data_IF_331553333529
#
_entry.id   IF_331553333529
#
_cell.length_a   1.000
_cell.length_b   1.000
_cell.length_c   1.000
_cell.angle_alpha   90.00
_cell.angle_beta   90.00
_cell.angle_gamma   90.00
#
_symmetry.space_group_name_H-M   'P 1'
#
loop_
_entity.id
_entity.type
_entity.pdbx_description
1 polymer ?
#
# COMPACT_ATOMS: atom_id res chain seq x y z
N UNK A 1 12.59 16.91 -18.00
CA UNK A 1 11.47 15.66 -18.52
C UNK A 1 10.37 15.30 -17.42
N UNK A 2 10.78 15.08 -16.42
CA UNK A 2 9.90 13.98 -15.83
C UNK A 2 9.34 14.87 -15.07
N UNK A 3 9.85 15.44 -13.87
CA UNK A 3 9.01 16.86 -13.39
C UNK A 3 8.23 17.95 -14.36
N UNK A 4 8.58 18.12 -14.95
CA UNK A 4 8.28 19.22 -15.84
C UNK A 4 6.85 18.65 -16.18
N UNK A 5 6.89 17.30 -16.52
CA UNK A 5 5.65 16.88 -17.45
C UNK A 5 4.75 16.11 -16.19
N UNK A 6 4.86 15.56 -14.92
CA UNK A 6 4.11 15.17 -13.72
C UNK A 6 3.68 16.91 -13.32
N UNK A 7 4.05 18.05 -13.54
CA UNK A 7 3.47 19.75 -13.25
C UNK A 7 2.45 19.60 -14.29
N UNK A 8 2.87 19.62 -15.79
CA UNK A 8 1.70 19.69 -16.29
C UNK A 8 0.49 18.78 -16.43
N UNK A 9 0.53 17.53 -15.91
CA UNK A 9 -0.29 16.48 -15.56
C UNK A 9 -0.99 17.27 -14.68
N UNK A 10 -0.43 17.63 -13.12
CA UNK A 10 -1.29 17.61 -12.10
C UNK A 10 -1.72 19.14 -12.59
N UNK A 11 -1.16 19.87 -13.30
CA UNK A 11 -2.57 21.15 -13.40
C UNK A 11 -3.26 21.13 -14.32
N UNK A 12 -3.30 19.43 -14.86
CA UNK A 12 -4.43 19.24 -15.68
C UNK A 12 -5.47 18.37 -14.75
N UNK A 13 -5.13 17.72 -13.85
CA UNK A 13 -6.13 17.13 -12.96
C UNK A 13 -6.58 17.74 -11.61
N UNK A 14 -6.01 18.78 -11.82
CA UNK A 14 -6.58 20.01 -10.55
C UNK A 14 -7.31 20.87 -11.33
N UNK A 15 -7.58 20.82 -12.89
CA UNK A 15 -8.99 21.53 -13.15
C UNK A 15 -9.86 20.44 -13.78
N UNK A 16 -10.21 19.25 -13.62
CA UNK A 16 -11.20 18.39 -13.13
C UNK A 16 -12.34 18.75 -12.30
N UNK A 17 -13.36 18.55 -12.35
CA UNK A 17 -15.10 18.65 -11.59
C UNK A 17 -14.83 17.64 -10.94
N UNK A 18 -14.70 16.46 -11.23
CA UNK A 18 -14.73 15.20 -10.73
C UNK A 18 -13.46 14.39 -10.82
N UNK A 19 -12.76 13.58 -9.78
CA UNK A 19 -11.97 12.53 -10.13
C UNK A 19 -12.44 11.10 -10.37
N UNK A 20 -13.65 11.09 -10.29
CA UNK A 20 -14.56 9.72 -10.91
C UNK A 20 -14.20 8.69 -11.91
N UNK A 21 -13.91 7.56 -12.28
CA UNK A 21 -13.61 6.97 -12.89
C UNK A 21 -14.44 7.54 -14.69
N UNK A 22 -13.41 7.97 -15.61
CA UNK A 22 -14.08 8.41 -16.72
C UNK A 22 -12.93 8.70 -17.99
N UNK A 23 -13.37 8.75 -18.87
CA UNK A 23 -12.34 8.18 -20.25
C UNK A 23 -10.83 9.80 -19.84
N UNK A 24 -11.52 10.79 -19.45
CA UNK A 24 -10.01 11.63 -19.60
C UNK A 24 -9.41 11.70 -18.21
N UNK A 25 -10.37 11.31 -16.81
CA UNK A 25 -9.64 11.13 -15.65
C UNK A 25 -8.63 9.88 -15.86
N UNK A 26 -8.98 8.89 -16.41
CA UNK A 26 -8.25 7.71 -16.62
C UNK A 26 -7.17 8.05 -17.15
N UNK A 27 -7.23 8.88 -18.67
CA UNK A 27 -6.34 9.42 -19.18
C UNK A 27 -5.35 9.55 -18.49
N UNK A 28 -5.68 10.86 -18.44
CA UNK A 28 -4.90 11.38 -17.12
C UNK A 28 -3.78 10.96 -15.94
N UNK A 29 -4.39 9.75 -15.12
CA UNK A 29 -3.81 9.01 -14.31
C UNK A 29 -2.77 7.88 -14.96
N UNK A 30 -2.99 7.59 -15.92
CA UNK A 30 -2.30 6.53 -16.63
C UNK A 30 -1.54 7.57 -16.90
N UNK A 31 -1.10 8.55 -17.63
CA UNK A 31 0.28 9.04 -17.93
C UNK A 31 0.95 9.21 -16.93
N UNK A 32 -0.05 9.95 -15.92
CA UNK A 32 0.69 10.05 -14.73
C UNK A 32 1.68 8.87 -14.31
N UNK A 33 1.17 7.76 -14.29
CA UNK A 33 1.85 6.55 -13.48
C UNK A 33 3.20 6.19 -14.57
N UNK A 34 2.65 6.10 -15.98
CA UNK A 34 3.61 5.75 -17.12
C UNK A 34 4.84 6.75 -16.91
N UNK A 35 4.55 8.22 -16.55
CA UNK A 35 5.27 8.83 -16.46
C UNK A 35 6.95 8.95 -15.37
N UNK A 36 6.16 8.40 -14.26
CA UNK A 36 6.56 8.02 -13.02
C UNK A 36 7.28 6.70 -12.71
N UNK A 37 6.96 5.53 -13.88
CA UNK A 37 7.29 4.03 -13.73
C UNK A 37 8.69 3.68 -14.68
N UNK A 38 9.33 4.56 -15.13
CA UNK A 38 10.64 4.34 -15.53
C UNK A 38 11.65 4.75 -14.18
N UNK A 39 12.61 3.85 -13.78
CA UNK A 39 13.87 3.40 -12.86
C UNK A 39 14.63 5.24 -12.91
N UNK A 40 13.79 6.01 -12.77
CA UNK A 40 14.50 7.07 -12.85
C UNK A 40 15.15 8.12 -11.32
N UNK A 41 16.23 8.32 -10.66
CA UNK A 41 16.59 8.47 -9.60
C UNK A 41 16.40 9.59 -9.47
N UNK A 42 14.88 9.92 -8.50
CA UNK A 42 14.92 11.84 -7.79
C UNK A 42 14.75 11.33 -7.00
N UNK A 43 15.35 12.12 -5.93
CA UNK A 43 15.48 12.36 -4.62
C UNK A 43 14.52 13.71 -4.49
N UNK A 44 13.70 13.48 -4.22
CA UNK A 44 12.57 14.45 -4.00
C UNK A 44 12.40 15.33 -2.56
N UNK A 45 13.48 15.13 -2.00
CA UNK A 45 13.66 16.55 -1.02
C UNK A 45 14.67 17.57 -1.82
N UNK A 46 15.49 17.02 -2.66
CA UNK A 46 15.94 18.60 -3.33
C UNK A 46 15.21 18.86 -4.32
N UNK A 47 14.04 18.85 -4.37
CA UNK A 47 13.07 19.47 -5.19
C UNK A 47 12.82 20.92 -5.05
N UNK A 48 12.46 22.20 -6.00
CA UNK A 48 11.82 23.17 -5.32
C UNK A 48 10.80 23.23 -4.57
N UNK A 49 10.78 24.35 -3.59
CA UNK A 49 9.50 24.22 -2.85
C UNK A 49 8.23 24.08 -3.50
N UNK A 50 8.37 25.14 -4.85
CA UNK A 50 7.00 25.10 -5.44
C UNK A 50 6.83 23.32 -6.19
N UNK A 51 7.72 22.27 -6.56
CA UNK A 51 7.47 21.60 -6.99
C UNK A 51 7.27 20.38 -5.89
N UNK A 52 7.66 20.32 -4.30
CA UNK A 52 7.32 19.16 -3.51
C UNK A 52 5.99 19.92 -3.06
N UNK A 53 5.75 21.33 -3.16
CA UNK A 53 3.89 21.82 -3.05
C UNK A 53 3.30 20.68 -3.56
N UNK A 54 3.71 21.29 -5.20
CA UNK A 54 3.06 20.04 -6.46
C UNK A 54 2.53 18.67 -5.75
N UNK A 55 3.64 18.19 -5.62
CA UNK A 55 3.75 16.43 -5.31
C UNK A 55 2.98 16.30 -3.85
N UNK A 56 2.65 16.95 -2.61
CA UNK A 56 2.18 17.02 -1.95
C UNK A 56 0.59 17.02 -2.51
N UNK A 57 -0.04 17.82 -2.93
CA UNK A 57 -1.15 17.74 -3.82
C UNK A 57 -1.51 16.89 -4.44
N UNK A 58 -0.80 16.76 -5.39
CA UNK A 58 -1.05 15.44 -6.41
C UNK A 58 -1.08 13.96 -5.98
N UNK A 59 -0.39 13.60 -4.38
CA UNK A 59 -0.84 12.52 -3.68
C UNK A 59 -1.99 12.20 -3.41
N UNK A 60 -2.14 13.64 -2.81
CA UNK A 60 -3.54 13.90 -2.19
C UNK A 60 -4.59 13.32 -3.42
N UNK A 61 -4.32 13.70 -4.84
CA UNK A 61 -5.24 13.87 -5.87
C UNK A 61 -5.41 12.18 -6.41
N UNK A 62 -3.80 11.38 -5.92
CA UNK A 62 -3.90 9.98 -6.18
C UNK A 62 -4.95 9.25 -5.38
N UNK A 63 -4.57 9.29 -3.74
CA UNK A 63 -5.31 9.20 -3.12
C UNK A 63 -6.91 8.86 -2.96
N UNK A 64 -7.27 9.73 -3.51
CA UNK A 64 -8.57 10.03 -4.06
C UNK A 64 -9.45 9.47 -4.88
N UNK A 65 -8.78 9.54 -6.05
CA UNK A 65 -8.85 9.06 -7.52
C UNK A 65 -9.01 7.76 -7.06
N UNK A 66 -8.31 7.19 -6.67
CA UNK A 66 -7.75 5.30 -6.20
C UNK A 66 -9.19 4.56 -5.70
N UNK A 67 -9.44 5.43 -4.25
CA UNK A 67 -10.42 5.39 -3.60
C UNK A 67 -12.00 5.35 -4.56
N UNK A 68 -12.05 6.45 -5.05
CA UNK A 68 -13.06 6.70 -6.44
C UNK A 68 -13.57 5.27 -7.33
N UNK A 69 -12.15 5.15 -7.62
CA UNK A 69 -11.88 3.93 -8.57
C UNK A 69 -12.29 2.80 -7.71
N UNK A 70 -12.02 2.60 -7.20
CA UNK A 70 -12.01 1.32 -5.95
C UNK A 70 -13.44 1.23 -5.20
N UNK A 71 -13.85 2.28 -5.08
CA UNK A 71 -15.51 2.38 -4.71
C UNK A 71 -16.08 1.54 -5.99
N UNK A 72 -15.97 2.05 -7.55
CA UNK A 72 -16.57 2.62 -8.32
C UNK A 72 -16.52 0.59 -8.58
N UNK A 73 -15.21 -0.34 -8.82
CA UNK A 73 -15.47 -1.22 -9.04
C UNK A 73 -15.38 -2.13 -7.95
N UNK A 74 -15.55 -1.75 -6.68
CA UNK A 74 -16.22 -2.96 -5.75
C UNK A 74 -17.96 -2.59 -6.28
N UNK A 75 -18.41 -1.66 -6.44
CA UNK A 75 -19.79 -1.75 -6.61
C UNK A 75 -20.62 -2.42 -7.83
N UNK A 76 -19.46 -2.19 -8.95
CA UNK A 76 -19.83 -3.00 -10.01
C UNK A 76 -19.54 -4.60 -9.61
N UNK A 77 -18.58 -5.08 -9.25
CA UNK A 77 -18.36 -6.41 -8.79
C UNK A 77 -19.31 -7.10 -7.71
N UNK A 78 -19.89 -5.73 -6.97
CA UNK A 78 -20.67 -6.86 -6.26
C UNK A 78 -22.07 -6.72 -6.53
N UNK A 79 -22.40 -6.16 -7.78
CA UNK A 79 -23.59 -6.29 -8.53
C UNK A 79 -23.99 -8.26 -9.59
N UNK A 80 -22.70 -8.90 -9.23
CA UNK A 80 -22.57 -10.31 -9.75
C UNK A 80 -22.70 -11.14 -8.51
N UNK A 81 -23.44 -12.13 -8.87
CA UNK A 81 -23.79 -13.46 -7.85
C UNK A 81 -22.76 -13.83 -7.20
N UNK A 82 -21.60 -13.71 -7.70
CA UNK A 82 -20.23 -14.13 -7.63
C UNK A 82 -18.96 -12.93 -7.37
N UNK A 83 -19.11 -12.29 -6.83
CA UNK A 83 -18.09 -11.10 -6.96
C UNK A 83 -16.57 -11.39 -7.53
N UNK A 84 -15.78 -12.39 -6.58
CA UNK A 84 -15.01 -12.83 -7.09
C UNK A 84 -14.12 -13.35 -8.18
N UNK A 85 -15.45 -13.95 -8.56
CA UNK A 85 -15.12 -14.80 -10.09
C UNK A 85 -14.85 -13.78 -11.01
N UNK A 86 -15.56 -12.66 -10.56
CA UNK A 86 -15.50 -11.66 -11.46
C UNK A 86 -14.01 -9.86 -11.22
N UNK A 87 -13.52 -10.56 -10.42
CA UNK A 87 -12.25 -9.70 -9.79
C UNK A 87 -11.57 -9.52 -10.94
N UNK A 88 -11.10 -10.11 -11.96
CA UNK A 88 -10.01 -9.86 -13.02
C UNK A 88 -10.70 -8.57 -13.89
N UNK A 89 -12.01 -8.54 -13.82
CA UNK A 89 -12.69 -7.00 -13.70
C UNK A 89 -11.91 -5.83 -13.89
N UNK A 90 -11.20 -5.95 -12.57
CA UNK A 90 -10.57 -4.59 -12.52
C UNK A 90 -8.93 -4.46 -12.89
N UNK A 91 -9.14 -3.13 -13.45
CA UNK A 91 -7.64 -3.18 -14.65
C UNK A 91 -6.54 -3.56 -13.61
N UNK A 92 -6.00 -2.95 -12.40
CA UNK A 92 -4.85 -2.93 -11.80
C UNK A 92 -5.11 -4.69 -11.09
N UNK A 93 -5.91 -6.20 -11.40
CA UNK A 93 -6.04 -6.94 -10.40
C UNK A 93 -4.66 -7.94 -10.88
N UNK A 94 -4.02 -8.10 -11.72
CA UNK A 94 -2.41 -8.58 -11.99
C UNK A 94 -1.32 -7.74 -11.44
N UNK A 95 -1.96 -6.50 -11.04
CA UNK A 95 -0.85 -5.84 -10.66
C UNK A 95 -0.46 -6.06 -8.73
N UNK A 96 -1.70 -6.23 -8.41
CA UNK A 96 -1.98 -6.75 -7.17
C UNK A 96 -1.53 -8.09 -7.02
N UNK A 97 -1.42 -9.23 -7.70
CA UNK A 97 -1.08 -10.50 -7.91
C UNK A 97 0.21 -10.45 -7.58
N UNK A 98 1.05 -9.50 -8.46
CA UNK A 98 1.93 -9.41 -8.32
C UNK A 98 3.01 -8.98 -6.96
N UNK A 99 2.19 -7.88 -6.95
CA UNK A 99 2.68 -7.55 -5.47
C UNK A 99 2.25 -7.81 -4.20
N UNK A 100 0.98 -8.86 -4.01
CA UNK A 100 0.67 -9.57 -2.60
C UNK A 100 1.93 -10.54 -3.18
N UNK A 101 2.18 -11.00 -4.27
CA UNK A 101 3.28 -12.86 -3.93
C UNK A 101 4.42 -12.44 -3.79
N UNK A 102 5.05 -10.92 -4.24
CA UNK A 102 6.29 -10.29 -3.53
C UNK A 102 5.98 -10.03 -1.84
N UNK A 103 5.06 -9.32 -1.79
CA UNK A 103 5.42 -8.88 -0.33
C UNK A 103 5.21 -10.07 0.85
N UNK A 104 3.84 -11.24 0.56
CA UNK A 104 4.47 -12.50 1.06
C UNK A 104 5.88 -13.36 1.14
N UNK A 105 6.15 -13.25 -0.08
CA UNK A 105 7.92 -13.90 -0.07
C UNK A 105 8.48 -13.26 0.74
N UNK A 106 8.45 -12.17 0.71
CA UNK A 106 9.37 -11.01 1.66
C UNK A 106 9.43 -11.55 3.13
N UNK A 107 7.78 -11.23 3.84
CA UNK A 107 7.35 -11.35 5.18
C UNK A 107 8.00 -13.34 5.53
N UNK A 108 7.12 -13.62 4.84
CA UNK A 108 7.19 -15.03 5.24
C UNK A 108 8.76 -15.71 6.06
N UNK A 109 9.63 -15.11 5.03
CA UNK A 109 10.99 -15.22 5.33
C UNK A 109 11.43 -15.27 6.81
N UNK A 110 10.48 -14.11 7.33
CA UNK A 110 11.20 -13.85 8.44
C UNK A 110 10.04 -14.00 9.63
N UNK A 111 8.91 -15.09 9.75
CA UNK A 111 8.33 -15.93 10.12
C UNK A 111 8.38 -17.37 10.14
N UNK A 112 8.28 -17.76 11.49
CA UNK A 112 8.72 -18.93 12.06
C UNK A 112 7.29 -20.40 11.75
N UNK A 113 6.60 -19.67 11.69
CA UNK A 113 5.47 -20.10 11.04
C UNK A 113 4.07 -19.70 10.27
N UNK A 114 3.43 -20.07 9.60
CA UNK A 114 2.47 -19.36 8.91
C UNK A 114 1.27 -17.97 9.77
N UNK A 115 1.46 -16.42 9.51
CA UNK A 115 0.43 -16.00 10.47
C UNK A 115 -0.78 -16.74 10.53
N UNK A 116 -1.22 -16.44 11.86
CA UNK A 116 -2.86 -16.94 11.79
C UNK A 116 -3.40 -15.44 11.86
N UNK A 117 -3.37 -14.64 12.21
CA UNK A 117 -3.69 -12.91 12.45
C UNK A 117 -3.19 -12.06 11.63
N UNK A 118 -3.54 -11.55 10.06
CA UNK A 118 -3.01 -9.86 10.12
C UNK A 118 -3.90 -9.49 10.06
N UNK A 119 -3.48 -7.97 10.13
CA UNK A 119 -4.19 -6.46 9.96
C UNK A 119 -3.79 -5.66 8.99
N UNK A 120 -4.95 -5.24 7.67
CA UNK A 120 -4.57 -4.41 7.36
C UNK A 120 -5.23 -3.10 7.50
N UNK A 121 -4.79 -1.86 7.76
CA UNK A 121 -5.08 -0.40 7.72
C UNK A 121 -4.80 0.24 6.57
N UNK A 122 -6.08 0.86 6.56
CA UNK A 122 -6.46 1.34 5.23
C UNK A 122 -6.91 0.42 3.91
N UNK A 123 -7.59 -0.82 4.38
CA UNK A 123 -8.34 -1.46 3.54
C UNK A 123 -8.91 -1.30 1.99
N UNK A 124 -9.77 0.01 2.29
CA UNK A 124 -10.02 0.56 0.98
C UNK A 124 -11.66 -0.29 0.76
N UNK A 125 -12.43 0.13 -0.26
CA UNK A 125 -13.77 -0.31 -0.26
C UNK A 125 -13.47 -1.62 -1.50
N UNK A 126 -12.29 -1.87 -2.04
CA UNK A 126 -11.78 -2.69 -2.57
C UNK A 126 -10.16 -3.66 -1.86
N UNK A 127 -10.50 -4.43 -1.38
CA UNK A 127 -9.05 -4.86 -0.19
C UNK A 127 -8.44 -6.11 -1.06
N UNK A 128 -8.08 -5.63 -2.47
CA UNK A 128 -6.90 -6.96 -3.38
C UNK A 128 -6.18 -7.72 -2.38
N UNK A 129 -5.35 -6.60 -2.18
CA UNK A 129 -3.85 -7.38 -1.51
C UNK A 129 -4.45 -8.50 0.15
N UNK A 130 -5.29 -8.39 0.49
CA UNK A 130 -6.41 -9.02 1.89
C UNK A 130 -6.52 -10.15 0.80
N UNK A 131 -7.63 -9.95 -0.19
CA UNK A 131 -8.58 -11.44 -0.61
C UNK A 131 -7.44 -11.86 -1.35
N UNK A 132 -5.90 -11.30 -2.06
CA UNK A 132 -5.34 -12.21 -2.91
C UNK A 132 -4.45 -12.97 -1.88
N UNK A 133 -3.47 -12.55 -0.84
CA UNK A 133 -3.40 -13.27 0.52
C UNK A 133 -4.16 -14.51 0.89
N UNK A 134 -5.49 -14.07 1.57
CA UNK A 134 -6.43 -15.17 1.94
C UNK A 134 -6.98 -16.33 0.99
N UNK A 135 -6.56 -15.79 -0.30
CA UNK A 135 -6.83 -16.96 -1.61
C UNK A 135 -5.86 -17.58 -2.02
N UNK A 136 -4.53 -16.78 -1.78
CA UNK A 136 -3.44 -18.28 -2.68
C UNK A 136 -2.60 -18.19 -1.89
N UNK A 137 -1.98 -17.57 -0.49
CA UNK A 137 -0.72 -17.74 -0.19
C UNK A 137 -1.13 -18.06 1.71
N UNK A 138 -2.20 -17.13 1.88
CA UNK A 138 -2.61 -17.54 3.76
C UNK A 138 -3.88 -18.12 3.67
N UNK A 139 -3.92 -19.35 3.33
CA UNK A 139 -5.36 -20.04 3.57
C UNK A 139 -6.11 -20.38 4.70
N UNK A 140 -5.14 -20.26 5.48
CA UNK A 140 -5.47 -20.57 7.03
C UNK A 140 -5.36 -19.83 7.64
N UNK A 141 -5.38 -18.41 7.40
CA UNK A 141 -5.05 -16.69 8.31
C UNK A 141 -6.57 -16.35 8.10
N UNK A 142 -6.70 -15.64 9.47
CA UNK A 142 -7.80 -14.38 9.19
C UNK A 142 -7.19 -13.22 9.19
N UNK A 143 -7.99 -12.30 8.39
CA UNK A 143 -7.61 -11.16 8.05
C UNK A 143 -8.51 -9.90 8.49
N UNK A 144 -8.12 -8.84 9.04
CA UNK A 144 -8.62 -7.92 9.69
C UNK A 144 -8.40 -6.74 8.81
N UNK A 145 -9.25 -6.06 8.33
CA UNK A 145 -9.58 -5.21 7.31
C UNK A 145 -9.79 -3.72 8.22
N UNK A 146 -9.28 -2.80 8.17
CA UNK A 146 -9.59 -1.42 8.71
C UNK A 146 -9.31 -0.33 7.89
N UNK A 147 -10.77 0.21 7.98
CA UNK A 147 -10.86 1.38 7.14
C UNK A 147 -11.66 2.30 8.42
N UNK A 148 -11.36 3.54 8.16
CA UNK A 148 -12.07 5.06 8.44
C UNK A 148 -13.85 5.11 7.99
N UNK A 149 -13.71 4.88 6.97
CA UNK A 149 -15.21 5.03 6.21
C UNK A 149 -15.88 3.95 6.07
N UNK A 150 -17.30 3.68 7.04
CA UNK A 150 -17.89 2.50 6.99
C UNK A 150 -18.36 2.62 5.66
N UNK A 151 -18.34 3.29 4.52
CA UNK A 151 -19.10 2.51 3.14
C UNK A 151 -18.19 1.93 2.60
N UNK A 152 -16.87 2.26 2.84
CA UNK A 152 -15.76 1.36 2.00
C UNK A 152 -15.57 0.37 2.52
N UNK A 153 -15.83 -0.43 3.98
CA UNK A 153 -15.71 -1.37 4.83
C UNK A 153 -17.38 -2.42 4.24
N UNK A 154 -18.75 -1.97 3.87
CA UNK A 154 -19.53 -2.23 3.51
C UNK A 154 -19.65 -2.73 1.95
N UNK A 155 -18.06 -2.22 1.29
CA UNK A 155 -18.31 -2.36 -0.35
C UNK A 155 -17.35 -3.71 -0.06
N UNK A 156 -16.30 -3.60 0.89
CA UNK A 156 -15.43 -4.73 0.74
C UNK A 156 -16.29 -5.61 1.34
N UNK A 157 -16.82 -6.36 2.50
CA UNK A 157 -17.94 -6.93 3.18
C UNK A 157 -18.81 -7.67 1.61
N UNK A 158 -18.87 -6.77 1.33
CA UNK A 158 -19.84 -7.81 0.40
C UNK A 158 -19.60 -8.09 -0.86
N UNK A 159 -18.24 -7.85 -1.40
CA UNK A 159 -17.36 -8.89 -2.17
C UNK A 159 -17.06 -10.14 -1.91
N UNK A 160 -17.28 -10.08 -0.78
CA UNK A 160 -16.44 -11.60 -0.23
C UNK A 160 -17.57 -12.40 0.67
N UNK A 161 -18.58 -11.87 1.18
CA UNK A 161 -19.81 -12.53 1.69
C UNK A 161 -20.62 -13.65 1.50
N UNK A 162 -20.31 -13.49 -0.32
CA UNK A 162 -20.93 -14.73 -1.00
C UNK A 162 -19.75 -15.97 -0.91
N UNK A 163 -18.85 -15.90 -0.97
CA UNK A 163 -17.39 -16.77 -0.74
C UNK A 163 -17.39 -17.74 1.11
N UNK A 164 -17.60 -18.98 0.39
CA UNK A 164 -17.74 -19.86 1.82
C UNK A 164 -16.79 -19.92 2.88
N UNK A 165 -15.56 -19.80 2.65
CA UNK A 165 -14.03 -19.57 2.84
C UNK A 165 -13.98 -17.99 3.39
N UNK A 166 -13.90 -17.33 2.73
CA UNK A 166 -13.32 -15.79 2.74
C UNK A 166 -14.06 -15.19 3.69
N UNK A 167 -15.79 -14.88 3.52
CA UNK A 167 -16.41 -14.88 4.39
C UNK A 167 -16.23 -15.37 5.73
N UNK A 168 -15.91 -16.45 6.31
CA UNK A 168 -15.39 -16.68 7.66
C UNK A 168 -13.69 -16.54 8.09
N UNK A 169 -13.19 -16.06 7.29
CA UNK A 169 -11.72 -15.34 7.31
C UNK A 169 -11.67 -14.07 7.24
N UNK A 170 -12.51 -12.99 6.82
CA UNK A 170 -12.16 -12.18 6.49
C UNK A 170 -13.14 -10.86 7.52
N UNK A 171 -12.86 -9.87 7.98
CA UNK A 171 -13.35 -9.45 9.03
C UNK A 171 -13.15 -7.69 9.05
N UNK A 172 -14.31 -6.92 8.71
CA UNK A 172 -14.30 -5.39 7.95
C UNK A 172 -14.38 -4.32 9.37
N UNK A 173 -13.23 -3.62 10.02
CA UNK A 173 -13.32 -3.10 10.87
C UNK A 173 -13.63 -1.49 10.53
N UNK A 174 -14.93 -0.56 11.35
CA UNK A 174 -14.95 0.61 10.73
C UNK A 174 -14.31 1.58 11.98
N UNK A 175 -13.54 1.93 11.94
CA UNK A 175 -12.49 2.66 12.62
C UNK A 175 -11.36 3.13 12.45
N UNK A 176 -11.12 4.64 12.86
CA UNK A 176 -9.92 5.08 13.21
C UNK A 176 -9.14 4.15 13.42
N UNK A 177 -8.05 3.56 12.88
CA UNK A 177 -6.84 2.87 13.52
C UNK A 177 -5.69 3.24 14.82
N UNK A 178 -5.99 4.81 15.05
CA UNK A 178 -5.44 5.12 16.27
C UNK A 178 -6.46 5.29 17.03
N UNK A 179 -7.69 5.03 17.33
CA UNK A 179 -8.40 4.50 18.27
C UNK A 179 -8.25 2.82 18.86
N UNK A 180 -7.63 2.29 18.05
CA UNK A 180 -7.37 0.78 18.13
C UNK A 180 -5.97 0.68 18.81
N UNK A 181 -5.49 0.05 20.09
CA UNK A 181 -5.04 0.18 21.17
C UNK A 181 -4.35 -1.83 21.20
N UNK A 182 -4.55 -2.34 22.39
CA UNK A 182 -4.64 -3.29 22.71
C UNK A 182 -4.99 -4.12 21.77
N UNK A 183 -5.81 -4.47 20.99
CA UNK A 183 -6.15 -5.56 20.34
C UNK A 183 -5.04 -5.19 18.84
N UNK A 184 -4.04 -4.34 19.21
CA UNK A 184 -2.71 -4.67 18.03
C UNK A 184 -1.98 -5.58 18.28
N UNK A 185 -2.00 -5.54 19.59
CA UNK A 185 -1.38 -7.24 19.92
C UNK A 185 -1.44 -8.45 19.55
N UNK A 186 -2.54 -8.49 18.90
CA UNK A 186 -3.05 -10.17 18.41
C UNK A 186 -2.97 -10.37 16.90
N UNK A 187 -2.35 -9.30 15.78
CA UNK A 187 -1.62 -9.29 15.14
C UNK A 187 -0.31 -9.36 14.57
N UNK A 188 0.36 -10.60 14.00
CA UNK A 188 1.57 -11.49 13.90
C UNK A 188 2.00 -10.70 12.49
N UNK A 189 1.06 -9.80 11.86
CA UNK A 189 1.93 -9.23 10.91
C UNK A 189 0.63 -8.03 10.43
N UNK A 190 1.04 -7.11 10.28
CA UNK A 190 0.01 -5.89 10.51
C UNK A 190 0.69 -4.98 8.75
N UNK A 191 -0.26 -5.12 7.88
CA UNK A 191 0.13 -4.17 6.73
C UNK A 191 -0.64 -2.46 6.93
N UNK A 192 0.61 -1.51 6.71
CA UNK A 192 0.36 -0.05 6.50
C UNK A 192 -0.15 0.20 5.02
N UNK A 193 -1.10 0.65 4.27
CA UNK A 193 -1.42 0.54 3.15
C UNK A 193 -0.65 2.38 2.81
N UNK A 194 -0.28 2.18 1.34
CA UNK A 194 0.32 3.27 1.20
C UNK A 194 -0.20 5.20 1.23
N UNK A 195 -1.33 4.82 1.55
CA UNK A 195 -2.68 6.42 1.32
C UNK A 195 -2.87 6.68 2.68
N UNK A 196 -2.92 5.54 3.91
CA UNK A 196 -2.35 5.85 5.27
C UNK A 196 -1.55 6.93 5.47
N UNK A 197 -1.55 8.21 5.97
CA UNK A 197 -0.88 9.15 6.49
C UNK A 197 0.11 9.59 4.75
N UNK A 198 -0.79 10.67 4.21
CA UNK A 198 -0.60 11.05 2.95
C UNK A 198 0.54 12.12 3.08
N UNK A 199 1.25 12.14 4.08
CA UNK A 199 2.23 13.13 4.20
C UNK A 199 3.67 12.23 5.13
N UNK A 200 5.28 12.71 5.18
CA UNK A 200 5.90 12.63 6.16
C UNK A 200 5.32 12.48 7.23
N UNK A 201 4.70 13.54 7.62
CA UNK A 201 4.55 13.59 9.15
C UNK A 201 3.30 13.17 9.85
N UNK A 202 2.35 12.81 9.01
CA UNK A 202 1.02 12.34 9.17
C UNK A 202 0.96 10.84 9.17
N UNK A 203 2.22 9.93 8.34
CA UNK A 203 2.52 9.18 7.87
C UNK A 203 3.48 8.13 9.55
N UNK A 204 4.06 9.40 10.38
CA UNK A 204 4.95 9.17 11.33
C UNK A 204 4.22 8.96 12.49
N UNK A 205 3.31 9.47 12.81
CA UNK A 205 1.77 9.49 13.88
C UNK A 205 1.57 8.02 13.44
N UNK A 206 1.27 7.40 12.72
CA UNK A 206 0.29 5.79 12.75
C UNK A 206 2.06 4.85 12.78
N UNK A 207 2.57 5.37 12.38
CA UNK A 207 4.54 4.33 12.52
C UNK A 207 4.47 4.42 14.12
N UNK A 208 4.42 5.20 14.92
CA UNK A 208 4.47 5.67 16.37
C UNK A 208 3.14 5.07 16.70
N UNK A 209 2.25 4.80 16.53
CA UNK A 209 0.55 4.23 17.17
C UNK A 209 1.07 3.12 17.38
N UNK A 210 1.19 1.99 16.39
CA UNK A 210 1.83 0.85 15.44
C UNK A 210 3.03 0.58 16.77
N UNK A 211 4.13 1.34 16.73
CA UNK A 211 5.23 0.93 17.27
C UNK A 211 5.20 0.75 19.27
N UNK A 212 3.57 1.49 19.30
CA UNK A 212 3.26 1.46 20.63
C UNK A 212 2.64 0.30 20.98
N UNK A 213 1.74 -0.21 20.47
CA UNK A 213 0.77 -0.92 20.87
C UNK A 213 0.42 -2.36 20.02
N UNK A 214 2.17 -3.05 19.16
CA UNK A 214 1.93 -3.93 18.21
C UNK A 214 2.23 -4.88 19.83
N UNK A 215 2.52 -6.12 18.75
CA UNK A 215 3.06 -6.84 20.04
C UNK A 215 4.40 -7.03 19.62
N UNK A 216 5.33 -7.01 20.75
CA UNK A 216 6.56 -7.40 20.55
C UNK A 216 7.29 -8.70 19.41
N UNK A 217 8.29 -8.24 18.85
CA UNK A 217 8.25 -8.99 18.10
C UNK A 217 7.95 -9.40 16.15
N UNK A 218 6.19 -8.76 16.24
CA UNK A 218 5.58 -8.92 15.09
C UNK A 218 6.13 -7.69 13.99
N UNK A 219 5.47 -8.35 13.02
CA UNK A 219 6.21 -7.42 11.35
C UNK A 219 5.27 -6.03 11.02
N UNK A 220 5.73 -5.24 10.64
CA UNK A 220 5.19 -4.09 9.85
C UNK A 220 5.22 -4.14 8.48
N UNK A 221 4.38 -4.71 7.85
CA UNK A 221 4.67 -3.90 6.05
C UNK A 221 4.00 -2.46 5.54
N UNK A 222 5.13 -2.15 5.20
CA UNK A 222 4.83 -0.70 4.81
C UNK A 222 4.78 -0.13 3.59
N UNK A 223 3.79 0.22 2.62
CA UNK A 223 3.70 0.63 1.22
C UNK A 223 4.51 2.13 0.96
N UNK A 224 5.52 2.13 -0.05
CA UNK A 224 5.30 3.49 -0.25
C UNK A 224 5.71 3.97 -1.64
N UNK A 225 6.94 4.41 -2.08
CA UNK A 225 7.46 4.96 -3.04
C UNK A 225 8.87 5.52 -2.98
N UNK A 226 9.46 5.01 -4.52
CA UNK A 226 10.99 5.31 -4.30
C UNK A 226 11.16 5.90 -5.98
N UNK A 227 12.16 7.23 -6.15
CA UNK A 227 12.78 7.17 -7.24
C UNK A 227 11.21 8.36 -7.83
N UNK A 228 11.52 8.28 -9.35
CA UNK A 228 10.07 9.31 -9.69
C UNK A 228 8.46 8.66 -8.83
N UNK A 229 9.00 7.54 -8.62
CA UNK A 229 7.06 6.96 -7.89
C UNK A 229 6.65 7.34 -6.90
N UNK A 230 7.80 8.55 -6.56
CA UNK A 230 7.38 9.09 -5.48
C UNK A 230 6.30 10.20 -5.26
N UNK A 231 6.24 10.65 -6.57
CA UNK A 231 4.92 11.34 -7.00
C UNK A 231 3.60 11.03 -6.79
N UNK A 232 3.40 9.91 -6.72
CA UNK A 232 2.43 9.20 -6.74
C UNK A 232 1.95 8.41 -4.97
N UNK A 233 3.16 8.51 -4.12
CA UNK A 233 2.83 8.13 -3.02
C UNK A 233 3.63 8.70 -1.81
N UNK A 234 3.80 8.54 -1.07
CA UNK A 234 4.58 9.04 0.10
C UNK A 234 5.82 8.29 0.06
N UNK A 235 6.99 8.83 0.32
CA UNK A 235 8.32 8.40 0.61
C UNK A 235 8.27 7.47 2.01
N UNK A 236 8.58 6.58 2.42
CA UNK A 236 9.24 5.75 3.63
C UNK A 236 10.73 6.00 3.93
N UNK A 237 10.88 7.07 5.02
CA UNK A 237 11.87 6.90 5.21
C UNK A 237 12.56 5.89 6.38
N UNK A 238 13.80 5.11 6.40
CA UNK A 238 13.62 4.31 7.63
C UNK A 238 14.10 4.54 8.60
N UNK A 239 14.58 6.56 8.97
CA UNK A 239 15.07 6.51 9.86
C UNK A 239 13.57 6.85 10.48
N UNK A 240 12.28 7.20 10.06
CA UNK A 240 11.23 7.49 10.69
C UNK A 240 10.47 6.37 11.30
N UNK A 241 10.97 4.89 11.21
CA UNK A 241 10.46 3.81 11.67
C UNK A 241 10.65 3.54 12.81
N UNK A 242 10.82 4.47 13.69
CA UNK A 242 11.10 4.37 15.23
C UNK A 242 10.17 3.23 15.96
N UNK A 243 11.28 2.37 16.90
CA UNK A 243 10.74 1.40 17.46
C UNK A 243 10.56 -0.15 16.50
N UNK A 244 10.89 0.11 15.07
CA UNK A 244 11.28 -1.19 14.38
C UNK A 244 12.36 -1.21 14.04
N UNK A 245 12.91 -2.78 14.10
CA UNK A 245 14.02 -3.02 13.00
C UNK A 245 13.49 -3.35 11.27
N UNK A 246 14.04 -2.00 10.73
CA UNK A 246 14.37 -2.71 9.37
C UNK A 246 14.72 -3.49 9.30
N UNK A 247 14.23 -4.67 8.29
CA UNK A 247 14.68 -6.03 7.80
C UNK A 247 14.75 -6.13 6.72
N UNK A 248 14.22 -5.25 5.43
CA UNK A 248 14.44 -5.31 4.23
C UNK A 248 13.70 -4.08 3.55
N UNK A 249 13.85 -3.63 2.32
CA UNK A 249 13.28 -3.03 1.54
C UNK A 249 13.30 -2.51 0.09
N UNK A 250 12.62 -3.15 -0.67
CA UNK A 250 12.49 -3.38 -2.05
C UNK A 250 11.56 -2.38 -2.49
N UNK A 251 12.47 -1.67 -3.85
CA UNK A 251 12.11 -1.11 -4.69
C UNK A 251 11.91 -1.79 -6.03
N UNK A 252 10.47 -1.41 -6.43
CA UNK A 252 10.22 -2.57 -7.66
C UNK A 252 10.90 -1.49 -9.15
N UNK A 253 11.17 -2.46 -9.84
CA UNK A 253 11.76 -1.67 -11.00
C UNK A 253 10.57 -2.18 -12.39
N UNK A 254 9.62 -2.56 -12.45
CA UNK A 254 9.01 -3.15 -13.19
C UNK A 254 7.60 -2.44 -13.30
N UNK A 255 6.65 -2.71 -13.38
CA UNK A 255 4.92 -2.37 -13.43
C UNK A 255 4.59 -2.31 -12.38
N UNK A 256 4.93 -2.69 -10.98
CA UNK A 256 4.84 -2.97 -9.83
C UNK A 256 5.25 -1.01 -9.09
N UNK A 257 3.80 -0.47 -8.09
CA UNK A 257 4.15 0.87 -8.10
C UNK A 257 5.05 0.82 -6.71
N UNK A 258 4.34 0.46 -5.59
CA UNK A 258 4.65 0.66 -4.49
C UNK A 258 6.03 0.03 -4.27
N UNK A 259 6.96 0.82 -3.62
CA UNK A 259 7.82 -0.18 -2.26
C UNK A 259 7.39 -0.29 -1.56
N UNK A 260 7.46 -1.43 -1.28
CA UNK A 260 7.69 -2.18 0.46
C UNK A 260 9.02 -2.12 1.11
N UNK A 261 8.67 -1.61 2.33
CA UNK A 261 9.28 -2.32 3.53
C UNK A 261 8.81 -3.06 4.83
N UNK A 262 9.54 -4.20 5.54
CA UNK A 262 9.29 -4.67 6.13
C UNK A 262 10.08 -4.64 7.31
N UNK A 263 9.93 -4.12 8.80
CA UNK A 263 10.19 -4.06 9.91
C UNK A 263 9.48 -4.84 10.99
N UNK A 264 10.46 -5.19 11.84
CA UNK A 264 9.87 -5.92 13.34
C UNK A 264 9.99 -4.72 14.27
N UNK A 265 8.96 -5.13 15.07
CA UNK A 265 8.76 -4.16 16.25
C UNK A 265 9.96 -4.77 17.36
N UNK A 266 10.66 -4.09 18.02
CA UNK A 266 11.61 -4.65 19.04
C UNK A 266 11.11 -5.44 19.79
N UNK A 267 11.74 -6.70 20.50
CA UNK A 267 11.47 -7.45 21.47
C UNK A 267 11.10 -6.26 23.08
N UNK A 268 11.51 -5.42 23.03
CA UNK A 268 11.63 -4.87 24.58
C UNK A 268 11.90 -3.55 24.22
N UNK A 269 10.47 -2.68 25.06
CA UNK A 269 10.16 -1.41 25.56
C UNK A 269 11.75 -0.49 25.15
N UNK A 270 12.20 0.20 24.77
CA UNK A 270 13.27 1.20 24.85
C UNK A 270 12.98 1.92 25.68
N UNK A 271 13.72 2.29 26.84
CA UNK A 271 13.18 2.88 27.78
C UNK A 271 13.43 4.41 27.16
N UNK A 272 11.79 4.75 27.28
CA UNK A 272 11.61 6.40 27.08
C UNK A 272 13.10 7.54 27.70
N UNK A 273 13.74 8.01 26.65
CA UNK A 273 14.77 8.81 27.24
C UNK A 273 14.17 9.94 27.94
N UNK A 274 14.15 10.04 29.08
CA UNK A 274 13.61 10.98 29.90
C UNK A 274 14.53 9.83 31.46
N UNK A 275 15.51 9.98 31.27
CA UNK A 275 16.88 10.27 32.28
C UNK A 275 18.32 10.41 31.76
N UNK A 276 18.98 11.51 31.33
CA UNK A 276 20.25 12.06 31.43
C UNK A 276 21.14 10.63 31.90
N UNK A 277 21.78 10.24 30.58
CA UNK A 277 23.61 9.57 31.20
C UNK A 277 24.11 8.95 30.13
N UNK A 278 25.22 9.65 29.26
CA UNK A 278 26.46 9.45 28.43
C UNK A 278 25.52 8.84 27.14
N UNK A 279 26.62 9.02 25.95
CA UNK A 279 26.04 8.55 24.56
C UNK A 279 26.32 6.56 24.44
N UNK A 280 25.41 6.35 24.37
CA UNK A 280 24.93 5.08 24.01
C UNK A 280 25.28 4.66 22.45
N UNK A 281 26.07 4.84 22.04
CA UNK A 281 26.12 4.21 21.00
C UNK A 281 25.10 3.46 20.35
N UNK A 282 23.87 3.71 19.73
CA UNK A 282 23.08 2.96 19.12
C UNK A 282 23.78 2.30 17.85
N UNK A 283 23.92 0.60 17.56
CA UNK A 283 24.50 0.71 16.42
C UNK A 283 23.40 0.88 15.39
N UNK A 284 24.18 1.86 14.38
CA UNK A 284 23.99 2.58 13.46
C UNK A 284 24.70 1.89 12.42
N UNK A 285 24.06 0.34 12.38
CA UNK A 285 24.11 -0.57 11.01
C UNK A 285 23.58 -0.16 9.73
N UNK A 286 23.38 0.89 9.31
CA UNK A 286 23.19 1.05 7.74
C UNK A 286 24.30 0.20 7.03
N UNK A 287 23.88 -0.85 7.24
CA UNK A 287 24.96 -1.72 6.20
C UNK A 287 23.91 -2.41 5.04
N UNK A 288 24.43 -1.72 4.26
CA UNK A 288 24.87 -2.60 2.59
C UNK A 288 23.10 -3.84 2.60
N UNK A 289 22.00 -3.40 2.23
CA UNK A 289 20.82 -4.02 1.69
C UNK A 289 20.68 -4.87 1.01
N UNK A 290 20.81 -5.97 0.89
CA UNK A 290 20.88 -6.27 -0.33
C UNK A 290 19.90 -6.52 -1.37
N UNK A 291 20.12 -5.81 -2.33
CA UNK A 291 19.41 -6.37 -3.58
C UNK A 291 18.79 -7.32 -3.86
N UNK A 292 17.59 -7.76 -3.93
CA UNK A 292 16.93 -9.03 -4.29
C UNK A 292 16.54 -8.72 -5.98
N UNK A 293 17.38 -9.98 -6.62
CA UNK A 293 16.61 -9.55 -8.40
C UNK A 293 16.05 -11.02 -8.65
N UNK A 294 14.64 -10.92 -8.73
CA UNK A 294 14.29 -12.22 -9.24
C UNK A 294 13.59 -11.97 -10.22
N UNK A 295 14.58 -12.08 -11.54
CA UNK A 295 14.47 -11.73 -13.00
C UNK A 295 14.98 -13.24 -14.12
N UNK A 296 13.94 -14.38 -13.56
CA UNK A 296 13.79 -15.26 -15.21
C UNK A 296 12.54 -15.17 -15.21
N UNK A 297 11.91 -15.01 -16.25
CA UNK A 297 10.99 -15.36 -16.85
C UNK A 297 10.50 -14.09 -17.98
N UNK A 298 11.02 -14.33 -19.29
CA UNK A 298 10.46 -13.25 -20.24
C UNK A 298 9.52 -14.05 -21.05
N UNK A 299 9.19 -13.02 -21.63
CA UNK A 299 7.59 -13.13 -22.80
C UNK A 299 5.96 -13.38 -22.17
N UNK A 300 5.49 -12.12 -22.40
CA UNK A 300 4.27 -12.49 -23.01
C UNK A 300 3.75 -10.91 -23.23
N UNK A 301 4.57 -10.13 -24.28
CA UNK A 301 3.42 -8.56 -24.76
C UNK A 301 3.12 -9.31 -25.60
N UNK A 302 1.44 -8.57 -25.89
CA UNK A 302 0.57 -8.90 -27.23
C UNK A 302 -0.52 -9.65 -26.10
N UNK A 303 -1.82 -9.38 -26.06
CA UNK A 303 -3.07 -9.15 -25.83
C UNK A 303 -4.19 -8.35 -25.16
N UNK A 304 -3.50 -7.24 -24.11
CA UNK A 304 -4.52 -6.57 -23.80
C UNK A 304 -5.15 -5.33 -24.09
N UNK A 305 -4.66 -4.69 -25.76
CA UNK A 305 -4.77 -3.68 -26.00
C UNK A 305 -6.29 -3.90 -26.34
N UNK A 306 -7.00 -4.91 -26.92
CA UNK A 306 -8.27 -5.27 -27.85
C UNK A 306 -9.69 -5.47 -26.91
N UNK A 307 -9.49 -4.91 -25.98
CA UNK A 307 -10.65 -5.12 -24.67
C UNK A 307 -11.46 -3.58 -24.62
N UNK A 308 -10.69 -2.85 -24.56
CA UNK A 308 -10.53 -1.25 -24.02
C UNK A 308 -11.57 -0.44 -24.91
N UNK A 309 -11.97 -1.20 -26.36
CA UNK A 309 -12.69 -0.63 -27.21
C UNK A 309 -14.51 -0.65 -27.27
N UNK A 310 -14.57 -1.88 -26.27
CA UNK A 310 -15.98 -2.49 -26.58
C UNK A 310 -17.14 -2.19 -25.11
N UNK A 311 -16.24 -1.58 -24.03
CA UNK A 311 -17.37 -1.80 -22.96
C UNK A 311 -17.65 -0.07 -22.34
N UNK A 312 -17.69 0.83 -22.87
CA UNK A 312 -17.87 2.21 -22.87
C UNK A 312 -18.96 2.61 -24.13
N UNK A 313 -19.67 2.35 -23.98
CA UNK A 313 -21.18 2.83 -24.99
C UNK A 313 -22.40 2.55 -24.06
#
# INVERSE_FOLDING_TARGET
MVVEKVCEIYNSISKLESLKPSKDVNMLFTQLVLTCMPSIPIDVTKLCKPVQDIRSKLIRLCGEAEGLLESHFSSLLGSFQSPLHHIHVFPYYSNYLNLSHLEFTLFIKHCTHVPTRVAFIGSGPLPLTSIVLASHHLRTTTFHNYDIDGSANSLAHHLVSSDPDLSQRMFFHTTDIMDVSTALKNYEVIFLAALVGMSKDEKAVFIDHLAKHMAPGALLMLRGAHGARAFLYPVIDPCDLRGFEVLSIFHPTDEVINSVVIARKYPVPVPSMDQDHGPILLPSKCSEIQAFNPLNHSNKIEETKAIEQEQLS
#
